data_IF_958891053100
#
_entry.id   IF_958891053100
#
_cell.length_a   1.000
_cell.length_b   1.000
_cell.length_c   1.000
_cell.angle_alpha   90.00
_cell.angle_beta   90.00
_cell.angle_gamma   90.00
#
_symmetry.space_group_name_H-M   'P 1'
#
loop_
_entity.id
_entity.type
_entity.pdbx_description
1 polymer ?
#
# COMPACT_ATOMS: atom_id res chain seq x y z
N UNK A 1 -61.24 35.88 17.55
CA UNK A 1 -59.78 35.05 18.25
C UNK A 1 -58.98 35.84 18.64
N UNK A 2 -59.02 35.84 20.06
CA UNK A 2 -57.94 37.05 20.67
C UNK A 2 -56.50 36.35 20.36
N UNK A 3 -55.88 37.64 20.07
CA UNK A 3 -54.31 37.08 19.08
C UNK A 3 -53.66 37.54 20.57
N UNK A 4 -52.55 36.28 20.73
CA UNK A 4 -52.22 35.86 22.15
C UNK A 4 -51.19 36.71 22.77
N UNK A 5 -51.22 37.73 22.67
CA UNK A 5 -50.70 39.14 22.92
C UNK A 5 -50.25 39.58 24.39
N UNK A 6 -50.76 38.85 25.36
CA UNK A 6 -51.16 38.75 26.81
C UNK A 6 -50.09 38.57 27.51
N UNK A 7 -48.98 38.01 27.18
CA UNK A 7 -47.96 37.03 27.55
C UNK A 7 -46.27 37.63 27.24
N UNK A 8 -46.06 39.09 27.97
CA UNK A 8 -44.91 39.42 27.48
C UNK A 8 -43.76 38.59 27.29
N UNK A 9 -43.31 37.50 27.97
CA UNK A 9 -42.54 36.70 28.19
C UNK A 9 -42.56 35.47 26.69
N UNK A 10 -43.83 35.61 26.42
CA UNK A 10 -44.07 34.71 24.91
C UNK A 10 -43.80 35.47 23.82
N UNK A 11 -44.27 37.07 24.09
CA UNK A 11 -43.80 37.62 22.77
C UNK A 11 -42.45 38.17 23.06
N UNK A 12 -41.81 38.25 23.55
CA UNK A 12 -39.89 38.28 23.83
C UNK A 12 -39.25 36.87 23.61
N UNK A 13 -39.88 35.77 23.62
CA UNK A 13 -39.25 34.98 23.45
C UNK A 13 -39.79 34.09 21.96
N UNK A 14 -40.78 34.84 21.39
CA UNK A 14 -41.34 34.36 19.85
C UNK A 14 -40.36 35.81 18.88
N UNK A 15 -40.12 37.41 19.57
CA UNK A 15 -39.44 38.21 18.68
C UNK A 15 -37.69 37.35 18.66
N UNK A 16 -37.48 36.61 19.77
CA UNK A 16 -35.76 36.16 20.05
C UNK A 16 -36.04 35.18 19.06
N UNK A 17 -36.84 34.01 19.08
CA UNK A 17 -36.72 32.83 17.91
C UNK A 17 -36.83 33.32 16.82
N UNK A 18 -37.68 34.83 16.39
CA UNK A 18 -37.56 35.15 14.72
C UNK A 18 -36.15 35.79 14.77
N UNK A 19 -35.54 36.25 15.65
CA UNK A 19 -34.19 37.40 15.16
C UNK A 19 -33.06 35.49 14.99
N UNK A 20 -33.12 34.73 15.35
CA UNK A 20 -32.47 33.50 15.66
C UNK A 20 -32.62 32.96 14.19
N UNK A 21 -33.94 32.80 13.66
CA UNK A 21 -34.58 32.01 13.00
C UNK A 21 -34.15 32.50 11.45
N UNK A 22 -34.19 33.96 11.67
CA UNK A 22 -33.57 34.83 10.70
C UNK A 22 -32.04 34.77 10.37
N UNK A 23 -31.48 34.99 11.53
CA UNK A 23 -29.66 34.87 11.57
C UNK A 23 -29.45 33.27 10.67
N UNK A 24 -30.03 32.42 11.23
CA UNK A 24 -29.89 30.80 10.62
C UNK A 24 -29.92 30.93 8.72
N UNK A 25 -31.72 31.37 8.88
CA UNK A 25 -31.79 31.84 7.15
C UNK A 25 -30.33 32.91 6.66
N UNK A 26 -30.07 33.70 6.99
CA UNK A 26 -28.75 34.26 6.72
C UNK A 26 -27.57 34.09 6.73
N UNK A 27 -27.65 32.72 7.36
CA UNK A 27 -26.39 32.04 7.44
C UNK A 27 -26.00 30.93 6.61
N UNK A 28 -26.88 30.46 6.34
CA UNK A 28 -27.18 29.54 5.45
C UNK A 28 -27.57 29.63 4.74
N UNK A 29 -28.50 30.78 3.72
CA UNK A 29 -29.04 31.35 2.05
C UNK A 29 -28.21 32.55 1.81
N UNK A 30 -26.98 33.39 2.34
CA UNK A 30 -26.58 34.14 2.36
C UNK A 30 -24.95 34.18 2.07
N UNK A 31 -24.62 33.53 3.26
CA UNK A 31 -22.88 33.70 3.68
C UNK A 31 -23.00 31.93 2.93
N UNK A 32 -23.05 30.90 2.46
CA UNK A 32 -22.48 29.67 1.82
C UNK A 32 -21.08 30.38 1.00
N UNK A 33 -20.39 29.95 1.41
CA UNK A 33 -18.56 30.29 0.43
C UNK A 33 -18.91 28.68 0.01
N UNK A 34 -18.87 28.88 -1.27
CA UNK A 34 -19.56 28.17 -2.66
C UNK A 34 -18.46 26.52 -2.43
N UNK A 35 -18.95 25.28 -2.31
CA UNK A 35 -17.99 24.46 -2.65
C UNK A 35 -18.49 23.88 -3.89
N UNK A 36 -17.71 24.01 -4.91
CA UNK A 36 -17.63 23.01 -5.94
C UNK A 36 -18.26 21.89 -5.72
N UNK A 37 -19.67 21.52 -6.49
CA UNK A 37 -20.32 20.02 -6.81
C UNK A 37 -19.47 19.36 -7.63
N UNK A 38 -19.29 17.79 -7.00
CA UNK A 38 -18.86 16.90 -7.62
C UNK A 38 -19.94 15.85 -8.48
N UNK A 39 -20.27 15.93 -9.64
CA UNK A 39 -21.05 14.83 -10.25
C UNK A 39 -21.33 13.73 -9.93
N UNK A 40 -22.98 13.32 -10.10
CA UNK A 40 -23.72 12.30 -9.55
C UNK A 40 -23.15 11.13 -10.76
N UNK A 41 -22.68 9.66 -9.91
CA UNK A 41 -22.71 8.64 -10.91
C UNK A 41 -24.19 7.90 -10.41
N UNK A 42 -25.03 7.67 -11.10
CA UNK A 42 -26.15 6.86 -11.02
C UNK A 42 -26.03 5.58 -11.06
N UNK A 43 -26.49 4.47 -9.99
CA UNK A 43 -26.53 3.06 -10.26
C UNK A 43 -28.15 2.60 -11.00
N UNK A 44 -28.16 1.82 -11.73
CA UNK A 44 -29.37 0.86 -12.24
C UNK A 44 -30.38 0.01 -10.84
N UNK A 45 -31.74 0.66 -11.34
CA UNK A 45 -32.67 -0.07 -10.48
C UNK A 45 -33.08 -1.57 -10.27
N UNK A 46 -33.05 -1.71 -9.09
CA UNK A 46 -34.01 -3.27 -8.61
C UNK A 46 -34.29 -2.48 -7.68
N UNK A 47 -35.57 -3.31 -7.49
CA UNK A 47 -37.22 -2.84 -7.11
C UNK A 47 -37.16 -3.70 -5.09
N UNK A 48 -37.40 -2.71 -4.46
CA UNK A 48 -38.86 -3.06 -3.30
C UNK A 48 -38.92 -4.57 -3.29
N UNK A 49 -39.17 -4.35 -1.43
CA UNK A 49 -39.65 -4.04 -0.74
C UNK A 49 -39.62 -5.60 0.67
N UNK A 50 -40.04 -5.75 1.68
CA UNK A 50 -40.20 -4.73 2.76
C UNK A 50 -39.77 -5.10 4.39
N UNK A 51 -40.33 -4.88 5.29
CA UNK A 51 -40.35 -5.30 6.90
C UNK A 51 -39.30 -4.74 7.71
N UNK A 52 -40.06 -3.99 8.54
CA UNK A 52 -40.11 -3.73 9.92
C UNK A 52 -39.03 -4.49 11.14
N UNK A 53 -38.47 -3.75 12.52
CA UNK A 53 -38.91 -2.60 13.17
C UNK A 53 -37.74 -2.07 13.57
N UNK A 54 -37.97 -0.83 14.48
CA UNK A 54 -36.60 0.40 15.33
C UNK A 54 -36.21 -0.51 16.85
N UNK A 55 -35.11 -0.28 17.01
CA UNK A 55 -34.69 -0.21 18.46
C UNK A 55 -33.90 0.39 18.63
N UNK A 56 -34.23 1.54 19.48
CA UNK A 56 -33.33 2.81 20.35
C UNK A 56 -31.86 2.49 20.43
N UNK A 57 -31.55 3.84 21.06
CA UNK A 57 -29.80 3.76 20.87
C UNK A 57 -29.60 4.04 22.48
N UNK A 58 -28.52 3.25 23.18
CA UNK A 58 -27.57 3.81 24.23
C UNK A 58 -26.83 4.97 24.04
N UNK A 59 -27.32 5.81 24.83
CA UNK A 59 -26.01 7.04 25.61
C UNK A 59 -24.84 6.66 25.30
N UNK A 60 -23.85 7.82 25.18
CA UNK A 60 -22.44 8.22 25.56
C UNK A 60 -21.67 7.39 26.93
N UNK A 61 -20.34 7.10 26.56
CA UNK A 61 -19.33 7.33 26.73
C UNK A 61 -18.14 7.88 26.45
N UNK A 62 -17.36 8.47 26.63
CA UNK A 62 -15.90 9.05 27.14
C UNK A 62 -14.85 8.95 26.13
N UNK A 63 -14.41 9.93 25.49
CA UNK A 63 -12.82 10.35 24.86
C UNK A 63 -12.20 9.51 25.11
N UNK A 64 -10.94 9.08 24.94
CA UNK A 64 -9.66 8.92 25.05
C UNK A 64 -8.96 10.57 24.09
N UNK A 65 -8.01 11.23 24.39
CA UNK A 65 -7.36 12.05 23.69
C UNK A 65 -5.52 11.22 23.40
N UNK A 66 -5.72 11.02 22.40
CA UNK A 66 -4.46 10.61 21.54
C UNK A 66 -2.87 11.74 21.83
N UNK A 67 -2.13 11.13 22.64
CA UNK A 67 -0.86 11.24 22.73
C UNK A 67 -0.28 12.08 21.49
N UNK A 68 0.40 13.08 21.40
CA UNK A 68 1.17 13.86 20.25
C UNK A 68 2.25 13.21 19.84
N UNK A 69 2.73 12.39 18.90
CA UNK A 69 3.39 11.49 18.44
C UNK A 69 4.87 12.48 18.45
N UNK A 70 6.46 11.61 18.48
CA UNK A 70 7.31 13.04 18.30
C UNK A 70 7.95 12.38 16.87
N UNK A 71 8.24 13.61 16.35
CA UNK A 71 9.19 13.50 14.45
C UNK A 71 10.22 13.07 14.40
N UNK A 72 9.87 12.26 14.78
CA UNK A 72 11.36 10.94 14.39
C UNK A 72 12.24 11.39 13.46
N UNK A 73 13.04 11.77 13.18
CA UNK A 73 13.83 12.52 12.03
C UNK A 73 14.77 10.77 11.44
N UNK A 74 13.94 10.04 10.80
CA UNK A 74 14.76 8.62 9.92
C UNK A 74 14.87 8.82 8.47
N UNK A 75 15.82 9.04 8.22
CA UNK A 75 16.99 8.77 7.11
C UNK A 75 16.92 7.72 6.69
N UNK A 76 15.09 7.59 5.89
CA UNK A 76 15.00 6.26 5.18
C UNK A 76 15.04 7.05 3.32
N UNK A 77 15.81 6.65 2.24
CA UNK A 77 15.89 6.84 0.96
C UNK A 77 14.69 6.23 1.11
N UNK A 78 13.47 6.99 1.16
CA UNK A 78 12.08 6.52 0.39
C UNK A 78 12.08 7.66 -0.83
N UNK A 79 11.96 7.20 -1.96
CA UNK A 79 11.95 8.41 -3.12
C UNK A 79 10.55 8.86 -3.02
N UNK A 80 10.26 10.15 -2.42
CA UNK A 80 9.54 11.22 -2.20
C UNK A 80 9.88 11.77 -3.15
N UNK A 81 8.93 11.70 -4.61
CA UNK A 81 8.73 12.54 -5.79
C UNK A 81 8.37 14.13 -5.10
N UNK A 82 9.46 15.31 -4.85
CA UNK A 82 9.44 16.33 -4.57
C UNK A 82 8.53 17.02 -5.43
N UNK A 83 7.39 17.59 -5.60
CA UNK A 83 6.74 18.66 -6.73
C UNK A 83 7.44 20.04 -6.59
N UNK A 84 8.40 19.83 -7.74
CA UNK A 84 8.97 21.59 -8.11
C UNK A 84 7.94 22.44 -7.35
N UNK A 85 8.46 23.19 -6.21
CA UNK A 85 8.05 24.17 -5.24
C UNK A 85 7.23 23.74 -4.04
N UNK A 86 7.37 22.38 -3.68
CA UNK A 86 7.24 22.33 -2.20
C UNK A 86 7.83 21.51 -1.74
N UNK A 87 9.34 21.73 -1.68
CA UNK A 87 10.29 21.36 -1.03
C UNK A 87 10.60 22.06 0.30
N UNK A 88 10.75 21.26 1.39
CA UNK A 88 10.99 21.79 2.93
C UNK A 88 12.30 22.06 3.32
N UNK A 89 13.44 22.65 2.24
CA UNK A 89 14.19 23.61 2.46
C UNK A 89 13.58 24.95 1.15
N UNK A 90 13.80 25.77 2.45
CA UNK A 90 13.39 27.27 1.56
C UNK A 90 13.96 27.63 0.29
N UNK A 91 15.63 26.75 0.31
CA UNK A 91 16.65 27.48 -0.74
C UNK A 91 16.33 26.23 -2.46
N UNK A 92 15.62 25.41 -2.15
CA UNK A 92 15.16 23.89 -3.06
C UNK A 92 13.62 24.48 -3.59
N UNK A 93 12.93 26.06 -3.18
CA UNK A 93 11.67 26.35 -3.29
C UNK A 93 11.78 26.91 -4.66
N UNK A 94 11.51 26.39 -5.55
CA UNK A 94 11.45 27.43 -7.20
C UNK A 94 10.12 28.01 -7.30
N UNK A 95 10.79 29.53 -7.13
CA UNK A 95 9.37 30.50 -7.08
C UNK A 95 9.41 30.53 -8.56
N UNK A 96 7.74 30.09 -9.61
CA UNK A 96 7.62 30.20 -10.50
C UNK A 96 7.26 31.21 -11.13
N UNK A 97 6.88 32.62 -10.45
CA UNK A 97 7.02 33.67 -10.68
C UNK A 97 7.98 34.48 -10.75
N UNK A 98 9.09 34.00 -10.39
CA UNK A 98 10.55 34.53 -10.58
C UNK A 98 11.33 34.46 -11.43
N UNK A 99 10.99 33.12 -12.05
CA UNK A 99 11.87 32.31 -13.48
C UNK A 99 11.03 32.77 -14.52
N UNK A 100 12.19 32.79 -15.19
CA UNK A 100 12.25 32.82 -16.56
C UNK A 100 11.66 31.93 -17.31
N UNK A 101 10.30 31.96 -18.33
CA UNK A 101 9.73 30.58 -18.96
C UNK A 101 10.63 30.73 -19.96
N UNK A 102 11.91 31.52 -20.63
CA UNK A 102 12.21 31.06 -21.69
C UNK A 102 13.60 30.12 -21.87
N UNK A 103 12.97 29.28 -22.42
CA UNK A 103 13.73 27.89 -22.51
C UNK A 103 15.49 27.80 -22.43
N UNK A 104 16.12 27.51 -21.72
CA UNK A 104 17.64 27.79 -21.43
C UNK A 104 18.69 26.69 -22.24
N UNK A 105 18.71 27.05 -23.42
CA UNK A 105 19.76 26.25 -24.21
C UNK A 105 20.65 25.62 -23.78
N UNK A 106 21.68 26.12 -23.31
CA UNK A 106 22.83 27.03 -22.73
C UNK A 106 22.96 25.72 -21.76
N UNK A 107 22.08 25.33 -21.01
CA UNK A 107 21.66 24.60 -19.35
C UNK A 107 21.04 23.16 -20.28
N UNK A 108 20.39 22.73 -20.65
CA UNK A 108 20.43 21.83 -21.75
C UNK A 108 21.41 21.04 -22.46
N UNK A 109 22.05 21.69 -22.66
CA UNK A 109 23.35 21.43 -23.63
C UNK A 109 24.37 21.11 -22.39
N UNK A 110 24.62 21.71 -21.15
CA UNK A 110 24.62 21.21 -19.75
C UNK A 110 24.75 19.54 -19.70
N UNK A 111 23.31 19.71 -19.47
CA UNK A 111 22.60 18.47 -18.89
C UNK A 111 23.06 16.91 -20.28
N UNK A 112 22.88 17.34 -21.18
CA UNK A 112 23.14 16.54 -22.27
C UNK A 112 24.56 16.01 -22.00
N UNK A 113 25.59 16.54 -21.25
CA UNK A 113 27.27 16.52 -21.42
C UNK A 113 27.22 15.14 -19.86
N UNK A 114 26.01 15.56 -19.00
CA UNK A 114 26.32 14.89 -17.74
C UNK A 114 26.09 13.46 -17.89
N UNK A 115 26.76 12.13 -17.99
CA UNK A 115 26.35 10.81 -17.86
C UNK A 115 25.14 10.47 -16.90
N UNK A 116 24.32 9.76 -17.12
CA UNK A 116 23.26 9.58 -16.60
C UNK A 116 23.71 8.48 -15.09
N UNK A 117 23.73 8.74 -14.20
CA UNK A 117 23.77 7.98 -12.88
C UNK A 117 22.97 7.18 -13.09
N UNK A 118 23.48 6.03 -13.45
CA UNK A 118 22.20 4.61 -14.07
C UNK A 118 22.49 3.14 -14.75
N UNK A 119 22.62 2.37 -14.04
CA UNK A 119 22.98 0.59 -14.78
C UNK A 119 22.80 0.91 -16.73
N UNK A 120 23.75 0.91 -17.50
CA UNK A 120 24.01 0.67 -18.44
C UNK A 120 22.66 0.53 -19.62
N UNK A 121 21.62 0.96 -19.20
CA UNK A 121 20.13 0.71 -19.77
C UNK A 121 19.54 2.00 -20.07
N UNK A 122 19.22 2.86 -21.03
CA UNK A 122 18.49 3.96 -21.59
C UNK A 122 17.08 3.50 -20.93
N UNK A 123 16.67 4.00 -19.90
CA UNK A 123 15.57 3.79 -19.87
C UNK A 123 14.15 4.43 -20.85
N UNK A 124 14.49 5.18 -21.78
CA UNK A 124 13.58 5.88 -22.58
C UNK A 124 13.74 5.11 -23.64
N UNK A 125 14.43 4.20 -24.50
CA UNK A 125 15.07 3.64 -25.36
C UNK A 125 14.31 2.28 -25.59
N UNK A 126 12.98 2.16 -26.08
CA UNK A 126 12.33 0.95 -26.42
C UNK A 126 13.25 -0.07 -27.14
N UNK A 127 13.97 -0.70 -27.07
CA UNK A 127 14.76 -1.81 -27.69
C UNK A 127 15.78 -2.48 -27.04
N UNK A 128 16.15 -3.75 -27.78
CA UNK A 128 16.51 -4.92 -26.86
C UNK A 128 17.35 -4.26 -26.08
N UNK A 129 18.05 -4.94 -25.04
CA UNK A 129 19.16 -4.52 -24.06
C UNK A 129 20.55 -4.05 -24.63
N UNK A 130 21.19 -3.60 -24.34
CA UNK A 130 22.65 -3.02 -25.33
C UNK A 130 23.37 -4.53 -25.08
N UNK A 131 23.33 -5.31 -26.06
CA UNK A 131 24.35 -6.45 -26.11
C UNK A 131 25.39 -6.17 -24.82
N UNK A 132 25.60 -6.97 -24.17
CA UNK A 132 26.71 -6.71 -22.86
C UNK A 132 28.11 -6.92 -24.27
N UNK A 133 28.93 -6.37 -24.53
CA UNK A 133 29.99 -6.31 -24.52
C UNK A 133 30.89 -7.17 -24.06
N UNK A 134 30.96 -7.96 -25.04
CA UNK A 134 31.85 -10.04 -24.83
C UNK A 134 32.65 -9.48 -23.47
N UNK A 135 32.57 -10.10 -22.75
CA UNK A 135 33.23 -10.30 -21.62
C UNK A 135 35.11 -10.85 -22.35
N UNK A 136 35.88 -9.85 -22.35
CA UNK A 136 36.76 -9.72 -22.96
C UNK A 136 37.60 -11.55 -22.75
N UNK A 137 37.92 -11.95 -23.86
CA UNK A 137 38.73 -13.71 -23.98
C UNK A 137 40.10 -13.49 -23.34
N UNK A 138 39.75 -13.51 -22.18
CA UNK A 138 40.92 -13.91 -21.29
C UNK A 138 40.85 -15.39 -20.79
N UNK A 139 41.86 -16.10 -20.96
CA UNK A 139 42.46 -17.45 -21.03
C UNK A 139 42.77 -17.31 -18.95
N UNK A 140 41.43 -17.68 -18.66
CA UNK A 140 41.94 -18.31 -16.84
C UNK A 140 43.03 -19.49 -16.57
N UNK A 141 44.36 -18.61 -16.02
CA UNK A 141 45.33 -19.84 -15.84
C UNK A 141 45.26 -20.94 -14.97
N UNK A 142 44.50 -21.97 -15.12
CA UNK A 142 44.56 -23.11 -14.32
C UNK A 142 46.02 -23.62 -13.68
N UNK A 143 45.87 -23.31 -12.86
CA UNK A 143 47.07 -23.60 -11.19
C UNK A 143 47.05 -25.20 -11.12
N UNK A 144 47.73 -26.21 -11.09
CA UNK A 144 47.39 -27.40 -11.65
C UNK A 144 47.96 -27.93 -9.86
N UNK A 145 46.89 -28.32 -9.03
CA UNK A 145 47.62 -28.18 -7.68
C UNK A 145 47.84 -30.05 -8.12
N UNK A 146 49.35 -30.55 -8.21
CA UNK A 146 49.01 -31.90 -8.88
C UNK A 146 48.86 -33.09 -7.17
N UNK A 147 48.27 -34.23 -7.49
CA UNK A 147 47.80 -34.89 -6.78
C UNK A 147 48.57 -36.08 -6.17
N UNK A 148 48.23 -36.48 -4.85
CA UNK A 148 49.51 -37.67 -3.97
C UNK A 148 48.30 -38.55 -3.57
N UNK A 149 48.19 -39.31 -4.34
CA UNK A 149 47.41 -40.90 -4.47
C UNK A 149 47.04 -41.28 -2.47
N UNK A 150 46.12 -41.95 -2.84
CA UNK A 150 45.98 -43.45 -2.10
C UNK A 150 46.21 -43.37 -0.74
N UNK A 151 44.96 -43.29 0.32
CA UNK A 151 44.30 -44.74 0.68
C UNK A 151 43.41 -44.44 1.66
N UNK A 152 42.81 -46.23 1.91
CA UNK A 152 41.43 -46.38 2.76
C UNK A 152 40.19 -45.59 2.04
N UNK A 153 39.29 -46.50 1.85
CA UNK A 153 37.56 -45.94 1.77
C UNK A 153 37.60 -46.57 3.30
N UNK A 154 37.06 -45.20 3.97
CA UNK A 154 35.80 -45.35 5.39
C UNK A 154 34.59 -45.06 3.95
N UNK A 155 33.96 -46.63 4.89
CA UNK A 155 31.81 -46.55 4.25
C UNK A 155 31.60 -45.35 4.53
N UNK A 156 31.01 -45.04 3.54
CA UNK A 156 30.05 -44.06 3.06
C UNK A 156 28.95 -44.47 4.54
N UNK A 157 28.77 -43.55 5.70
CA UNK A 157 27.78 -43.83 6.51
C UNK A 157 26.60 -43.60 5.82
N UNK A 158 25.54 -44.40 6.27
CA UNK A 158 23.94 -44.67 5.69
C UNK A 158 23.76 -43.13 5.26
N UNK A 159 22.98 -42.89 4.19
CA UNK A 159 22.45 -41.80 3.32
C UNK A 159 20.60 -41.80 4.62
N UNK A 160 20.79 -40.41 5.09
CA UNK A 160 20.03 -39.92 5.95
C UNK A 160 18.19 -40.44 5.51
N UNK A 161 17.34 -40.81 6.02
CA UNK A 161 16.61 -41.51 5.27
C UNK A 161 15.60 -40.06 4.73
N UNK A 162 15.32 -40.14 3.78
CA UNK A 162 14.45 -39.03 2.82
C UNK A 162 13.48 -38.80 3.83
N UNK A 163 13.58 -37.59 4.29
CA UNK A 163 12.02 -36.91 5.12
C UNK A 163 10.79 -37.61 4.26
N UNK A 164 9.59 -37.60 5.18
CA UNK A 164 8.59 -38.23 4.71
C UNK A 164 7.94 -36.55 3.43
N UNK A 165 7.30 -37.37 2.46
CA UNK A 165 6.41 -36.22 1.21
C UNK A 165 5.94 -35.43 2.15
N UNK A 166 6.17 -34.15 2.03
CA UNK A 166 5.24 -33.21 2.91
C UNK A 166 3.66 -33.85 2.89
N UNK A 167 2.87 -33.72 3.65
CA UNK A 167 1.36 -33.63 3.72
C UNK A 167 0.86 -32.57 2.41
N UNK A 168 0.18 -33.15 1.19
CA UNK A 168 0.04 -31.62 0.11
C UNK A 168 -0.87 -31.04 1.00
N UNK A 169 -0.46 -29.70 0.93
CA UNK A 169 -1.03 -28.72 1.63
C UNK A 169 -2.58 -28.03 -0.30
N UNK A 170 -3.54 -28.25 0.32
CA UNK A 170 -4.84 -28.03 -0.57
C UNK A 170 -4.80 -26.37 -0.65
N UNK A 171 -4.18 -25.49 0.14
CA UNK A 171 -3.98 -24.00 -0.18
C UNK A 171 -3.53 -23.54 -1.89
N UNK A 172 -4.29 -23.34 -2.88
CA UNK A 172 -3.82 -22.73 -3.45
C UNK A 172 -3.81 -21.03 -3.01
N UNK A 173 -2.13 -20.12 -3.62
CA UNK A 173 -1.96 -18.98 -3.49
C UNK A 173 -2.52 -18.05 -4.87
N UNK A 174 -3.05 -17.71 -4.79
CA UNK A 174 -3.55 -16.92 -6.17
C UNK A 174 -3.29 -15.67 -6.04
N UNK A 175 -2.66 -14.59 -5.30
CA UNK A 175 -2.36 -13.56 -4.66
C UNK A 175 -2.20 -12.36 -3.88
N UNK A 176 -1.57 -11.41 -3.58
CA UNK A 176 -1.59 -10.40 -2.58
C UNK A 176 -1.99 -9.49 -2.96
N UNK A 177 -2.16 -8.82 -1.78
CA UNK A 177 -2.40 -7.04 -1.86
C UNK A 177 -1.20 -6.68 -0.85
N UNK A 178 -1.02 -5.57 -1.11
CA UNK A 178 -0.38 -4.37 -0.09
C UNK A 178 -0.91 -2.95 -0.36
N UNK A 179 -0.97 -2.11 1.12
CA UNK A 179 -1.72 -0.95 0.96
C UNK A 179 -0.52 -0.05 0.63
N UNK A 180 -1.18 0.73 0.10
CA UNK A 180 0.21 2.17 -0.86
C UNK A 180 0.53 2.61 1.04
N UNK A 181 2.31 2.41 0.90
CA UNK A 181 2.64 2.98 2.61
C UNK A 181 3.32 1.81 3.78
N UNK A 182 2.34 0.69 3.29
CA UNK A 182 2.96 -0.40 4.63
C UNK A 182 3.49 -1.61 3.73
N UNK A 183 4.31 -1.71 4.90
CA UNK A 183 5.29 -2.77 4.50
C UNK A 183 4.52 -4.50 4.38
N UNK A 184 3.40 -4.35 5.38
CA UNK A 184 2.53 -5.41 5.64
C UNK A 184 1.70 -6.05 4.20
N UNK A 185 2.49 -7.09 3.56
CA UNK A 185 1.69 -7.43 2.62
C UNK A 185 0.46 -8.63 3.19
N UNK A 186 -0.63 -8.52 2.37
CA UNK A 186 -1.91 -9.66 3.02
C UNK A 186 -2.21 -10.68 1.68
N UNK A 187 -1.51 -11.94 1.94
CA UNK A 187 -1.96 -12.86 1.05
C UNK A 187 -3.55 -13.54 0.79
N UNK A 188 -3.98 -13.74 -0.17
CA UNK A 188 -4.91 -14.67 -0.46
C UNK A 188 -4.39 -15.78 -1.06
N UNK A 189 -5.62 -16.78 -0.30
CA UNK A 189 -5.64 -18.21 -0.53
C UNK A 189 -7.00 -19.00 -0.87
N UNK A 190 -6.64 -19.65 -1.54
CA UNK A 190 -8.18 -20.77 -1.88
C UNK A 190 -7.82 -21.81 -1.36
N UNK A 191 -9.31 -22.81 -0.80
CA UNK A 191 -9.31 -23.93 0.09
C UNK A 191 -10.28 -24.44 -0.45
N UNK A 192 -10.43 -24.91 -1.72
CA UNK A 192 -11.28 -25.33 -2.63
C UNK A 192 -12.37 -24.10 -3.33
N UNK A 193 -13.31 -24.17 -2.42
CA UNK A 193 -13.75 -22.71 -2.73
C UNK A 193 -13.77 -21.52 -1.82
N UNK A 194 -13.39 -22.09 -0.52
CA UNK A 194 -13.13 -20.59 0.14
C UNK A 194 -12.03 -19.94 0.22
N UNK A 195 -12.38 -18.71 0.39
CA UNK A 195 -11.17 -17.39 0.08
C UNK A 195 -10.47 -17.19 1.55
N UNK A 196 -9.72 -17.60 2.10
CA UNK A 196 -8.66 -17.11 3.42
C UNK A 196 -7.93 -15.40 2.86
N UNK A 197 -7.81 -14.99 3.79
CA UNK A 197 -7.09 -13.69 3.83
C UNK A 197 -6.21 -13.70 5.03
N UNK A 198 -4.62 -13.85 4.75
CA UNK A 198 -3.85 -13.92 5.90
C UNK A 198 -2.81 -13.16 5.58
N UNK A 199 -1.90 -12.13 6.67
CA UNK A 199 -0.86 -11.22 6.41
C UNK A 199 0.45 -12.09 7.01
N UNK A 200 1.56 -11.46 6.93
CA UNK A 200 2.78 -12.30 7.13
C UNK A 200 2.58 -12.36 8.60
N UNK A 201 2.94 -13.74 8.94
CA UNK A 201 2.62 -14.06 10.46
C UNK A 201 1.66 -14.83 10.96
N UNK A 202 0.26 -14.79 10.36
CA UNK A 202 -0.80 -15.25 10.21
C UNK A 202 -0.93 -16.39 10.49
N UNK A 203 -2.08 -17.25 10.99
CA UNK A 203 -2.25 -18.46 10.49
C UNK A 203 -3.16 -18.86 10.48
N UNK A 204 -3.70 -19.77 8.84
CA UNK A 204 -3.92 -19.99 8.38
C UNK A 204 -5.11 -21.62 8.57
N UNK A 205 -6.44 -21.79 8.95
CA UNK A 205 -6.85 -23.09 9.24
C UNK A 205 -6.70 -23.59 10.73
N UNK A 206 -5.58 -22.78 11.39
CA UNK A 206 -4.99 -22.95 12.73
C UNK A 206 -4.27 -23.90 12.76
N UNK A 207 -3.26 -24.35 11.45
CA UNK A 207 -2.84 -24.85 11.42
C UNK A 207 -1.25 -24.74 10.60
N UNK A 208 -1.88 -23.53 9.67
CA UNK A 208 -0.35 -23.25 8.50
C UNK A 208 -0.46 -21.65 9.03
N UNK A 209 1.25 -21.41 9.11
CA UNK A 209 1.22 -19.86 10.11
C UNK A 209 2.21 -19.70 8.58
N UNK A 210 1.72 -18.23 8.07
CA UNK A 210 2.04 -17.69 7.05
C UNK A 210 3.81 -17.21 7.40
N UNK A 211 4.78 -17.77 6.79
CA UNK A 211 6.13 -16.86 6.90
C UNK A 211 6.58 -15.77 6.30
N UNK A 212 6.42 -15.68 4.87
CA UNK A 212 6.51 -15.34 4.02
C UNK A 212 5.96 -14.30 2.70
N UNK A 213 5.53 -13.36 2.19
CA UNK A 213 4.64 -13.54 1.15
C UNK A 213 5.92 -12.56 -0.20
N UNK A 214 5.88 -13.82 -1.14
CA UNK A 214 6.82 -13.16 -2.22
C UNK A 214 5.67 -12.95 -3.34
N UNK A 215 6.73 -12.35 -4.18
CA UNK A 215 5.35 -11.99 -5.15
C UNK A 215 5.34 -12.72 -6.32
N UNK A 216 5.62 -13.99 -6.56
CA UNK A 216 5.88 -15.51 -6.97
C UNK A 216 5.27 -16.50 -6.68
N UNK A 217 5.57 -16.48 -5.10
CA UNK A 217 5.20 -17.30 -4.34
C UNK A 217 5.31 -17.43 -2.71
N UNK A 218 4.58 -17.93 -1.82
CA UNK A 218 4.79 -17.83 -0.82
C UNK A 218 5.07 -19.17 0.17
N UNK A 219 5.71 -18.38 0.85
CA UNK A 219 6.73 -19.79 2.17
C UNK A 219 5.56 -19.70 3.27
N UNK A 220 5.14 -20.67 3.73
CA UNK A 220 4.00 -21.22 4.53
C UNK A 220 4.85 -22.85 5.60
N UNK A 221 4.44 -22.23 7.10
CA UNK A 221 5.15 -22.69 7.74
C UNK A 221 4.07 -23.80 8.22
N UNK A 222 4.32 -25.18 8.01
CA UNK A 222 2.60 -26.13 9.12
C UNK A 222 3.00 -26.34 10.09
N UNK A 223 1.97 -25.74 11.40
CA UNK A 223 2.38 -25.72 12.79
C UNK A 223 2.91 -26.90 13.24
N UNK A 224 1.89 -28.30 12.59
CA UNK A 224 2.21 -29.32 12.85
C UNK A 224 3.16 -30.48 12.74
N UNK A 225 3.51 -29.81 11.67
CA UNK A 225 5.37 -30.46 11.04
C UNK A 225 6.15 -29.94 11.26
N UNK A 226 6.06 -28.54 11.55
CA UNK A 226 7.34 -27.37 11.96
C UNK A 226 7.77 -26.95 10.55
N UNK A 227 7.29 -27.70 9.36
CA UNK A 227 8.28 -27.42 8.04
C UNK A 227 7.44 -26.58 7.34
N UNK A 228 8.75 -25.19 6.60
CA UNK A 228 8.17 -24.39 5.80
C UNK A 228 7.78 -25.14 4.54
N UNK A 229 6.81 -24.76 3.54
CA UNK A 229 6.77 -25.42 2.32
C UNK A 229 6.12 -23.95 1.49
N UNK A 230 7.36 -24.08 0.51
CA UNK A 230 6.72 -22.88 -0.68
C UNK A 230 5.81 -22.86 -2.01
N UNK A 231 4.41 -22.48 -1.45
CA UNK A 231 2.90 -22.66 -2.80
C UNK A 231 3.75 -21.33 -3.70
N UNK A 232 3.36 -22.14 -5.38
CA UNK A 232 3.42 -21.24 -6.05
C UNK A 232 2.32 -20.25 -6.26
N UNK A 233 2.57 -18.80 -6.37
CA UNK A 233 1.58 -18.90 -7.16
C UNK A 233 0.65 -19.19 -8.75
N UNK A 234 -0.64 -19.79 -8.05
CA UNK A 234 -1.52 -20.45 -9.40
C UNK A 234 -2.53 -19.14 -9.65
N UNK A 235 -2.08 -18.54 -10.77
CA UNK A 235 -2.95 -17.76 -11.48
C UNK A 235 -4.34 -18.04 -11.62
N UNK A 236 -5.36 -18.53 -11.27
CA UNK A 236 -6.41 -18.99 -12.61
C UNK A 236 -7.38 -18.00 -13.16
N UNK A 237 -6.40 -17.86 -14.25
CA UNK A 237 -6.84 -16.60 -15.22
C UNK A 237 -8.07 -17.47 -15.93
N UNK A 238 -9.25 -16.27 -15.55
CA UNK A 238 -10.44 -16.46 -16.10
C UNK A 238 -10.98 -16.01 -17.12
#
# INVERSE_FOLDING_TARGET
MKLGTNERGKVIALGVLLLVAGYLVYSNVISQPSTPSAPASRPPAIAQAPDIPAVTPPVESARPVSPRAPSGRGRNDEFRPVLPGHSKRADDRIDPGKIDPTLRLDLLAKLEQVEPPGSGRNLFQVGPPPKKEEPLKGKEPIVPLAAKKEDTKPAEPPKPPTPPPPPPINLKYYGFSSAPGSTTKTAFFLDGEDILVAREGETLKRRYRLVRIGVNSVVMEDTDSKRQQTIPLTEEAG
#
